data_IF_428184007315
#
_entry.id   IF_428184007315
#
_cell.length_a   1.000
_cell.length_b   1.000
_cell.length_c   1.000
_cell.angle_alpha   90.00
_cell.angle_beta   90.00
_cell.angle_gamma   90.00
#
_symmetry.space_group_name_H-M   'P 1'
#
loop_
_entity.id
_entity.type
_entity.pdbx_description
1 polymer ?
#
# COMPACT_ATOMS: atom_id res chain seq x y z
N UNK A 1 3.27 12.25 35.61
CA UNK A 1 2.92 11.01 34.67
C UNK A 1 4.06 11.82 33.33
N UNK A 2 4.97 11.15 33.27
CA UNK A 2 6.06 11.87 32.08
C UNK A 2 5.28 11.39 30.69
N UNK A 3 5.49 12.41 29.98
CA UNK A 3 4.56 12.24 28.78
C UNK A 3 5.41 11.58 27.77
N UNK A 4 4.92 10.44 27.51
CA UNK A 4 5.87 9.11 26.35
C UNK A 4 6.02 10.02 25.39
N UNK A 5 7.09 10.42 24.78
CA UNK A 5 7.71 10.79 23.60
C UNK A 5 7.36 9.83 22.35
N UNK A 6 6.86 10.46 21.23
CA UNK A 6 5.88 10.08 20.33
C UNK A 6 4.29 9.39 20.44
N UNK A 7 3.83 9.10 21.71
CA UNK A 7 2.80 9.00 21.87
C UNK A 7 1.44 9.30 21.06
N UNK A 8 1.59 10.29 20.32
CA UNK A 8 0.28 11.02 19.73
C UNK A 8 0.89 9.88 18.34
N UNK A 9 1.98 10.14 17.85
CA UNK A 9 2.34 9.39 16.53
C UNK A 9 2.29 7.94 16.81
N UNK A 10 2.61 6.96 17.70
CA UNK A 10 2.54 5.93 18.01
C UNK A 10 0.53 5.79 17.80
N UNK A 11 -0.18 6.46 18.14
CA UNK A 11 -1.66 6.70 18.43
C UNK A 11 -1.90 6.35 17.50
N UNK A 12 -1.50 7.10 16.33
CA UNK A 12 -1.72 7.12 14.70
C UNK A 12 -1.34 6.15 13.73
N UNK A 13 0.22 5.63 14.61
CA UNK A 13 0.30 4.13 13.62
C UNK A 13 -0.63 3.00 14.09
N UNK A 14 -1.22 2.78 15.61
CA UNK A 14 -2.06 2.20 15.66
C UNK A 14 -3.85 2.25 14.86
N UNK A 15 -3.96 3.26 14.97
CA UNK A 15 -5.03 3.40 13.85
C UNK A 15 -5.11 3.04 12.42
N UNK A 16 -3.65 3.27 11.98
CA UNK A 16 -3.50 2.72 10.73
C UNK A 16 -3.17 1.44 10.42
N UNK A 17 -2.92 0.84 11.38
CA UNK A 17 -2.71 -0.40 11.29
C UNK A 17 -4.19 -1.44 11.41
N UNK A 18 -5.14 -0.60 12.49
CA UNK A 18 -6.44 -0.74 12.60
C UNK A 18 -7.27 -0.54 11.20
N UNK A 19 -7.07 0.36 10.47
CA UNK A 19 -7.22 0.66 9.12
C UNK A 19 -7.14 -0.90 8.44
N UNK A 20 -5.73 -0.91 7.96
CA UNK A 20 -5.09 -2.61 7.16
C UNK A 20 -6.10 -3.73 7.67
N UNK A 21 -6.69 -3.43 9.00
CA UNK A 21 -7.47 -5.01 9.60
C UNK A 21 -8.34 -4.75 9.09
N UNK A 22 -8.93 -3.48 9.03
CA UNK A 22 -10.50 -3.68 8.93
C UNK A 22 -10.67 -3.38 7.37
N UNK A 23 -9.84 -3.21 6.14
CA UNK A 23 -9.73 -3.51 4.88
C UNK A 23 -9.34 -5.12 4.67
N UNK A 24 -8.92 -5.63 5.25
CA UNK A 24 -9.02 -6.93 5.37
C UNK A 24 -10.06 -7.55 5.36
N UNK A 25 -10.92 -6.84 6.28
CA UNK A 25 -12.29 -7.58 7.07
C UNK A 25 -13.10 -7.07 6.29
N UNK A 26 -13.09 -5.96 5.49
CA UNK A 26 -14.29 -5.35 4.47
C UNK A 26 -14.82 -6.15 3.30
N UNK A 27 -15.94 -6.23 3.44
CA UNK A 27 -17.35 -7.47 2.38
C UNK A 27 -17.67 -6.45 1.25
N UNK A 28 -17.64 -5.39 1.15
CA UNK A 28 -17.89 -4.52 0.59
C UNK A 28 -17.08 -3.48 0.13
N UNK A 29 -17.10 -2.35 -1.51
CA UNK A 29 -16.12 -1.87 -1.80
C UNK A 29 -16.04 -0.28 -0.97
N UNK A 30 -17.08 -0.18 -1.06
CA UNK A 30 -17.33 1.71 -0.25
C UNK A 30 -16.36 1.12 1.38
N UNK A 31 -16.85 0.30 2.20
CA UNK A 31 -16.31 0.18 3.39
C UNK A 31 -15.07 0.05 3.39
N UNK A 32 -14.37 -1.28 2.06
CA UNK A 32 -12.88 -1.43 1.89
C UNK A 32 -11.95 0.59 1.89
N UNK A 33 -12.75 1.02 0.35
CA UNK A 33 -11.99 2.46 0.47
C UNK A 33 -12.24 3.35 1.27
N UNK A 34 -13.55 3.08 2.16
CA UNK A 34 -13.28 4.04 3.57
C UNK A 34 -11.83 4.07 4.87
N UNK A 35 -11.95 2.95 4.76
CA UNK A 35 -10.85 2.32 5.75
C UNK A 35 -9.24 2.85 4.98
N UNK A 36 -8.86 2.85 3.54
CA UNK A 36 -8.32 2.62 2.30
C UNK A 36 -7.80 4.39 2.87
N UNK A 37 -9.01 5.29 2.72
CA UNK A 37 -8.77 7.07 2.74
C UNK A 37 -8.13 7.06 4.20
N UNK A 38 -8.99 6.50 5.82
CA UNK A 38 -8.67 6.79 6.61
C UNK A 38 -7.09 5.85 7.07
N UNK A 39 -6.49 4.75 6.33
CA UNK A 39 -5.38 4.52 6.37
C UNK A 39 -3.90 5.81 5.95
N UNK A 40 -4.58 6.44 4.81
CA UNK A 40 -3.82 7.05 4.21
C UNK A 40 -3.84 8.49 4.85
N UNK A 41 -4.30 9.24 5.24
CA UNK A 41 -4.78 9.61 6.30
C UNK A 41 -3.91 9.78 7.80
N UNK A 42 -3.64 8.78 8.30
CA UNK A 42 -3.04 8.24 9.64
C UNK A 42 -1.31 8.09 8.91
N UNK A 43 -1.11 8.14 7.83
CA UNK A 43 0.20 8.14 7.54
C UNK A 43 0.48 8.90 7.78
N UNK A 44 -0.41 10.57 7.19
CA UNK A 44 0.53 12.02 7.15
C UNK A 44 0.54 12.41 8.68
N UNK A 45 -0.51 12.11 9.21
CA UNK A 45 -0.73 12.67 10.85
C UNK A 45 0.43 11.75 11.81
N UNK A 46 1.21 10.78 11.48
CA UNK A 46 2.09 9.94 11.80
C UNK A 46 3.42 10.85 11.87
N UNK A 47 3.49 11.24 10.33
CA UNK A 47 4.57 12.22 10.40
C UNK A 47 4.85 13.93 10.61
N UNK A 48 3.33 13.95 10.88
CA UNK A 48 3.38 15.63 11.23
C UNK A 48 3.19 15.81 13.12
N UNK A 49 2.35 14.51 13.50
CA UNK A 49 2.94 14.69 14.79
C UNK A 49 4.24 14.24 15.45
N UNK A 50 4.90 13.43 14.41
CA UNK A 50 6.47 13.23 14.92
C UNK A 50 7.60 14.44 14.83
N UNK A 51 6.95 15.55 14.02
CA UNK A 51 7.59 16.10 13.54
C UNK A 51 7.84 17.11 14.32
N UNK A 52 6.53 17.37 15.09
CA UNK A 52 6.09 18.47 16.17
C UNK A 52 6.17 18.04 17.75
N UNK A 53 6.62 16.31 17.86
CA UNK A 53 7.11 16.11 19.15
C UNK A 53 8.69 16.05 18.87
N UNK A 54 9.16 16.07 17.81
CA UNK A 54 10.93 16.61 17.68
C UNK A 54 11.19 18.01 17.67
N UNK A 55 10.50 18.78 17.69
CA UNK A 55 10.64 20.46 17.71
C UNK A 55 11.59 20.66 19.02
N UNK A 56 11.60 20.55 20.19
CA UNK A 56 12.85 20.36 21.00
C UNK A 56 14.31 20.40 20.68
N UNK A 57 14.07 19.40 19.22
CA UNK A 57 15.17 18.82 19.09
C UNK A 57 15.98 18.60 17.56
N UNK A 58 14.71 20.44 17.04
CA UNK A 58 14.84 20.07 15.93
C UNK A 58 16.40 20.35 15.19
N UNK A 59 17.07 21.05 15.46
CA UNK A 59 18.59 21.20 15.16
C UNK A 59 18.90 19.96 14.47
N UNK A 60 18.78 18.90 15.24
CA UNK A 60 19.31 17.45 14.65
C UNK A 60 19.02 16.96 14.05
N UNK A 61 17.27 16.76 14.40
CA UNK A 61 16.36 16.23 13.92
C UNK A 61 15.87 16.53 12.44
N UNK A 62 16.05 17.87 11.59
CA UNK A 62 15.97 18.17 10.37
C UNK A 62 17.06 17.49 9.83
N UNK A 63 18.38 17.58 9.96
CA UNK A 63 19.34 17.21 8.58
C UNK A 63 18.89 15.58 8.90
N UNK A 64 18.97 14.73 9.89
CA UNK A 64 19.00 13.45 9.96
C UNK A 64 17.24 13.07 9.08
N UNK A 65 16.24 13.79 9.45
CA UNK A 65 14.81 13.57 8.81
C UNK A 65 14.95 13.77 7.49
N UNK A 66 16.04 14.07 6.71
CA UNK A 66 16.46 15.00 5.53
C UNK A 66 16.29 13.57 4.13
N UNK A 67 16.96 12.35 4.96
CA UNK A 67 17.04 11.19 4.19
C UNK A 67 15.39 10.18 3.74
N UNK A 68 14.47 10.48 4.80
CA UNK A 68 13.30 10.43 4.89
C UNK A 68 12.28 11.30 3.97
N UNK A 69 12.48 12.40 3.95
CA UNK A 69 12.16 13.64 3.08
C UNK A 69 12.28 13.15 1.81
N UNK A 70 13.82 12.99 1.57
CA UNK A 70 13.63 12.28 -0.10
C UNK A 70 13.10 11.14 -0.52
N UNK A 71 13.32 10.32 0.87
CA UNK A 71 12.47 8.92 0.05
C UNK A 71 10.96 9.66 0.07
N UNK A 72 10.14 10.12 0.59
CA UNK A 72 9.04 10.39 0.24
C UNK A 72 9.08 11.25 -0.45
N UNK A 73 9.42 11.53 -1.24
CA UNK A 73 9.71 12.50 -2.41
C UNK A 73 9.94 11.24 -3.91
N UNK A 74 10.75 10.37 -3.13
CA UNK A 74 11.44 9.54 -4.67
C UNK A 74 11.13 8.12 -4.66
N UNK A 75 10.61 7.58 -3.57
CA UNK A 75 10.34 6.70 -3.71
C UNK A 75 8.99 6.13 -4.28
N UNK A 76 8.87 5.10 -4.98
CA UNK A 76 7.36 4.92 -5.59
C UNK A 76 6.55 4.72 -4.82
N UNK A 77 6.62 4.10 -4.07
CA UNK A 77 5.28 3.61 -3.11
C UNK A 77 5.12 4.91 -2.18
N UNK A 78 6.14 5.45 -1.86
CA UNK A 78 5.59 6.88 -0.82
C UNK A 78 5.62 8.04 -1.66
N UNK A 79 5.81 7.95 -2.15
CA UNK A 79 5.24 9.21 -3.13
C UNK A 79 3.69 8.89 -3.95
N UNK A 80 3.15 7.70 -4.10
CA UNK A 80 2.44 7.09 -4.33
C UNK A 80 0.97 7.19 -3.49
N UNK A 81 1.21 6.98 -2.11
CA UNK A 81 0.65 7.32 -0.62
C UNK A 81 0.45 8.73 -0.65
N UNK A 82 1.47 9.11 -0.89
CA UNK A 82 1.16 10.57 -0.38
C UNK A 82 0.10 11.40 -1.86
N UNK A 83 0.18 11.09 -3.02
CA UNK A 83 -0.41 11.84 -3.72
C UNK A 83 -2.22 11.09 -3.88
N UNK A 84 -2.56 9.92 -3.22
CA UNK A 84 -3.45 9.03 -3.16
C UNK A 84 -4.25 9.86 -1.73
N UNK A 85 -3.75 10.40 -0.99
CA UNK A 85 -4.69 10.95 -0.17
C UNK A 85 -4.67 12.66 -0.43
N UNK A 86 -4.04 13.26 -1.62
CA UNK A 86 -4.04 14.27 -1.80
C UNK A 86 -5.19 14.56 -2.58
N UNK A 87 -5.03 13.52 -3.36
CA UNK A 87 -6.31 13.17 -4.31
C UNK A 87 -7.60 13.23 -4.02
N UNK A 88 -7.53 12.19 -2.44
CA UNK A 88 -8.95 12.48 -1.74
C UNK A 88 -9.32 13.59 -0.80
N UNK A 89 -8.63 14.24 -0.34
CA UNK A 89 -8.59 15.20 0.28
C UNK A 89 -9.12 16.73 -0.72
N UNK A 90 -8.67 16.42 -2.26
CA UNK A 90 -8.74 17.84 -3.02
C UNK A 90 -9.96 17.43 -4.57
N UNK A 91 -10.24 15.93 -4.55
CA UNK A 91 -10.76 15.89 -6.11
C UNK A 91 -11.92 14.44 -5.29
N UNK A 92 -12.78 14.57 -6.39
CA UNK A 92 -13.58 13.45 -5.98
C UNK A 92 -13.41 12.60 -7.31
N UNK A 93 -12.56 11.56 -6.98
CA UNK A 93 -12.36 10.48 -7.32
C UNK A 93 -11.85 9.04 -6.52
N UNK A 94 -12.50 7.71 -7.15
CA UNK A 94 -11.93 7.02 -6.28
C UNK A 94 -10.81 6.46 -6.31
N UNK A 95 -10.49 5.79 -5.01
CA UNK A 95 -8.88 5.28 -5.18
C UNK A 95 -8.63 4.16 -4.86
N UNK A 96 -9.38 2.99 -5.23
CA UNK A 96 -9.09 1.77 -5.66
C UNK A 96 -10.46 0.92 -6.82
N UNK A 97 -10.15 0.22 -7.53
CA UNK A 97 -10.92 -0.61 -8.30
C UNK A 97 -11.74 -1.87 -7.73
N UNK A 98 -12.67 -2.79 -7.99
CA UNK A 98 -12.69 -3.79 -8.07
C UNK A 98 -12.35 -4.52 -9.32
N UNK A 99 -11.28 -4.67 -9.60
CA UNK A 99 -11.07 -5.89 -10.61
C UNK A 99 -11.42 -7.45 -10.43
N UNK A 100 -12.25 -7.61 -11.83
CA UNK A 100 -12.87 -8.96 -11.92
C UNK A 100 -12.04 -9.82 -11.88
N UNK A 101 -12.08 -11.41 -11.00
CA UNK A 101 -11.32 -12.22 -10.86
C UNK A 101 -11.29 -13.28 -12.58
N UNK A 102 -10.32 -13.51 -12.41
CA UNK A 102 -9.81 -14.30 -14.22
C UNK A 102 -9.19 -15.39 -13.79
N UNK A 103 -9.56 -16.70 -14.82
CA UNK A 103 -8.70 -17.88 -14.84
C UNK A 103 -7.40 -17.66 -15.48
N UNK A 104 -6.15 -18.12 -15.37
CA UNK A 104 -5.11 -18.54 -15.85
C UNK A 104 -4.86 -20.01 -16.58
N UNK A 105 -4.88 -20.49 -17.92
CA UNK A 105 -4.31 -21.19 -18.25
C UNK A 105 -2.70 -21.39 -18.61
N UNK A 106 -1.82 -22.02 -17.49
CA UNK A 106 -0.66 -22.00 -18.37
C UNK A 106 -0.14 -23.61 -18.54
N UNK A 107 0.88 -23.72 -19.24
CA UNK A 107 1.67 -25.31 -19.86
C UNK A 107 2.43 -25.62 -18.94
N UNK A 108 2.41 -26.91 -18.28
CA UNK A 108 2.88 -27.63 -17.38
C UNK A 108 4.56 -27.59 -17.81
N UNK A 109 5.11 -26.66 -17.66
CA UNK A 109 6.24 -26.61 -18.16
C UNK A 109 6.97 -25.60 -18.47
N UNK A 110 8.27 -25.51 -18.78
CA UNK A 110 8.85 -23.80 -19.23
C UNK A 110 9.26 -23.77 -20.38
N UNK A 111 8.60 -24.53 -21.49
CA UNK A 111 8.69 -24.51 -22.91
C UNK A 111 7.38 -24.29 -23.46
N UNK A 112 6.44 -23.61 -23.31
CA UNK A 112 4.93 -23.75 -24.33
C UNK A 112 4.17 -24.66 -24.38
N UNK A 113 3.16 -24.67 -25.19
CA UNK A 113 3.05 -26.01 -25.56
C UNK A 113 2.22 -25.77 -26.77
N UNK A 114 0.91 -27.22 -27.05
CA UNK A 114 0.39 -26.85 -28.32
C UNK A 114 -1.16 -27.19 -27.77
N UNK A 115 -2.15 -26.28 -28.58
CA UNK A 115 -3.34 -26.56 -28.21
C UNK A 115 -4.00 -27.26 -29.17
N UNK A 116 -4.23 -28.27 -28.87
CA UNK A 116 -5.58 -28.90 -30.91
C UNK A 116 -6.51 -28.61 -30.63
N UNK A 117 -6.95 -28.22 -28.84
CA UNK A 117 -8.82 -27.79 -29.20
C UNK A 117 -8.80 -26.87 -27.55
N UNK A 118 -9.32 -25.76 -27.39
CA UNK A 118 -9.73 -25.22 -26.19
C UNK A 118 -11.29 -24.75 -26.75
N UNK A 119 -12.06 -25.00 -25.87
CA UNK A 119 -13.35 -24.36 -25.71
C UNK A 119 -13.81 -23.80 -24.38
N UNK A 120 -13.93 -22.44 -24.06
CA UNK A 120 -14.20 -21.85 -22.93
C UNK A 120 -15.84 -21.49 -23.09
N UNK A 121 -16.78 -21.77 -22.02
CA UNK A 121 -18.07 -21.25 -21.93
C UNK A 121 -18.56 -20.04 -21.11
N UNK A 122 -18.76 -18.87 -20.87
CA UNK A 122 -19.44 -17.82 -20.15
C UNK A 122 -19.78 -18.25 -18.37
N UNK A 123 -20.38 -19.36 -18.42
CA UNK A 123 -21.10 -19.96 -17.04
C UNK A 123 -19.91 -21.32 -16.39
N UNK A 124 -19.64 -22.05 -17.29
CA UNK A 124 -18.83 -23.10 -16.59
C UNK A 124 -17.19 -23.13 -16.64
N UNK A 125 -16.93 -21.80 -17.67
CA UNK A 125 -15.40 -21.70 -17.96
C UNK A 125 -14.81 -22.68 -18.75
N UNK A 126 -13.64 -23.28 -18.96
CA UNK A 126 -12.67 -24.51 -19.46
C UNK A 126 -14.13 -25.50 -19.87
N UNK A 127 -14.69 -25.99 -20.84
CA UNK A 127 -15.83 -26.81 -20.91
C UNK A 127 -14.82 -28.37 -21.84
N UNK A 128 -13.94 -27.56 -22.75
CA UNK A 128 -13.15 -29.03 -23.56
C UNK A 128 -11.67 -28.55 -23.83
N UNK A 129 -10.89 -29.06 -23.34
CA UNK A 129 -9.33 -28.88 -23.38
C UNK A 129 -8.71 -29.94 -24.29
N UNK A 130 -8.09 -30.18 -25.44
CA UNK A 130 -7.27 -31.05 -26.27
C UNK A 130 -5.85 -30.57 -26.47
N UNK A 131 -4.79 -31.18 -25.98
CA UNK A 131 -3.25 -30.54 -25.73
C UNK A 131 -2.48 -31.05 -25.23
N UNK A 132 -1.09 -30.24 -25.16
CA UNK A 132 -0.21 -30.95 -23.98
C UNK A 132 -1.11 -30.44 -22.71
N UNK A 133 -0.40 -30.80 -21.77
CA UNK A 133 -1.15 -30.51 -20.24
C UNK A 133 -0.57 -29.60 -19.50
N UNK A 134 -2.14 -28.59 -18.94
CA UNK A 134 -2.49 -26.99 -18.74
C UNK A 134 -2.99 -27.20 -16.80
N UNK A 135 -2.01 -26.33 -16.52
CA UNK A 135 -2.62 -26.02 -15.25
C UNK A 135 -3.59 -24.57 -15.36
N UNK A 136 -4.75 -24.51 -14.54
CA UNK A 136 -5.56 -23.88 -14.33
C UNK A 136 -5.65 -23.03 -13.31
N UNK A 137 -5.01 -21.44 -12.89
CA UNK A 137 -5.46 -20.62 -11.67
C UNK A 137 -6.21 -19.80 -11.68
N UNK A 138 -7.31 -19.98 -10.58
CA UNK A 138 -8.46 -19.10 -10.39
C UNK A 138 -7.75 -17.86 -9.43
N UNK A 139 -8.07 -16.97 -10.10
CA UNK A 139 -7.58 -15.34 -9.44
C UNK A 139 -8.92 -14.63 -9.17
N UNK A 140 -9.31 -14.64 -7.55
CA UNK A 140 -10.28 -13.92 -7.28
C UNK A 140 -10.46 -12.66 -7.60
N UNK A 141 -11.82 -11.94 -8.11
CA UNK A 141 -12.09 -10.39 -7.58
C UNK A 141 -11.26 -10.20 -6.50
N UNK A 142 -10.62 -8.70 -6.67
CA UNK A 142 -9.72 -8.10 -5.81
C UNK A 142 -9.45 -6.75 -5.96
N UNK A 143 -9.89 -5.99 -4.83
CA UNK A 143 -9.32 -4.39 -5.19
C UNK A 143 -7.69 -3.70 -5.27
N UNK A 144 -8.20 -3.50 -6.66
CA UNK A 144 -6.06 -3.26 -7.03
C UNK A 144 -6.34 -1.49 -7.12
N UNK A 145 -5.16 -0.55 -6.48
CA UNK A 145 -4.91 0.65 -6.12
C UNK A 145 -5.34 1.12 -8.00
N UNK A 146 -5.50 2.21 -8.06
CA UNK A 146 -5.53 2.76 -9.13
C UNK A 146 -4.56 3.77 -9.75
N UNK A 147 -4.25 4.52 -10.67
CA UNK A 147 -3.75 5.58 -11.02
C UNK A 147 -4.55 6.74 -10.39
N UNK A 148 -3.81 7.79 -9.17
CA UNK A 148 -4.34 9.03 -8.91
C UNK A 148 -3.87 10.38 -9.58
N UNK A 149 -4.56 11.63 -9.52
CA UNK A 149 -4.29 12.21 -10.40
C UNK A 149 -4.45 13.85 -9.58
N UNK A 150 -3.29 14.44 -9.32
CA UNK A 150 -2.79 15.86 -8.38
C UNK A 150 -2.32 16.54 -8.90
N UNK A 151 -2.76 17.86 -9.07
CA UNK A 151 -2.22 19.44 -9.74
C UNK A 151 -2.09 19.02 -10.83
N UNK A 152 -2.68 18.18 -12.17
CA UNK A 152 -2.03 17.87 -13.41
C UNK A 152 -1.13 17.24 -13.51
N UNK A 153 -1.07 15.98 -12.52
CA UNK A 153 0.22 15.10 -12.77
C UNK A 153 -0.65 13.90 -12.26
N UNK A 154 -0.08 12.51 -13.40
CA UNK A 154 -0.69 11.26 -12.76
C UNK A 154 0.27 10.44 -12.15
N UNK A 155 -0.31 9.55 -11.02
CA UNK A 155 0.86 8.62 -10.63
C UNK A 155 0.03 6.97 -10.34
N UNK A 156 0.89 6.53 -10.94
CA UNK A 156 0.85 4.87 -11.43
C UNK A 156 0.84 4.50 -10.16
N UNK A 157 -0.21 3.44 -9.64
CA UNK A 157 0.86 2.28 -8.49
C UNK A 157 2.06 1.68 -8.87
N UNK A 158 2.71 1.74 -7.11
CA UNK A 158 3.95 1.66 -7.58
C UNK A 158 4.40 0.71 -7.98
N UNK A 159 5.80 0.14 -8.97
CA UNK A 159 6.25 -0.98 -9.29
C UNK A 159 7.23 -1.63 -8.21
N UNK A 160 7.72 -0.70 -7.43
CA UNK A 160 9.19 -0.41 -7.01
C UNK A 160 8.25 0.08 -5.03
N UNK A 161 9.27 -0.56 -4.30
CA UNK A 161 9.49 -0.01 -3.39
C UNK A 161 10.85 -0.25 -2.25
N UNK A 162 12.09 0.81 -1.67
CA UNK A 162 13.32 0.81 -1.50
C UNK A 162 14.35 0.26 -1.87
N UNK A 163 13.77 -0.25 -3.75
CA UNK A 163 14.36 -0.86 -4.64
C UNK A 163 14.10 -2.06 -4.41
N UNK A 164 13.29 -2.45 -4.21
CA UNK A 164 12.59 -4.15 -4.27
C UNK A 164 11.25 -3.51 -5.45
N UNK A 165 11.17 -4.92 -5.87
CA UNK A 165 10.12 -4.96 -7.07
C UNK A 165 8.91 -4.82 -6.08
N UNK A 166 7.55 -4.55 -6.30
CA UNK A 166 6.40 -4.53 -5.82
C UNK A 166 5.28 -5.65 -6.88
N UNK A 167 5.13 -6.68 -6.48
CA UNK A 167 4.53 -7.79 -7.48
C UNK A 167 2.80 -7.30 -7.25
N UNK A 168 2.77 -7.12 -5.64
CA UNK A 168 1.14 -7.05 -5.44
C UNK A 168 0.84 -5.69 -5.31
N UNK A 169 0.04 -4.73 -6.46
CA UNK A 169 -0.31 -3.65 -6.12
C UNK A 169 -1.98 -3.77 -4.88
N UNK A 170 -2.45 -4.42 -4.40
CA UNK A 170 -3.81 -4.13 -3.59
C UNK A 170 -3.69 -3.34 -2.65
N UNK A 171 -4.68 -2.41 -2.61
CA UNK A 171 -4.37 -1.59 -0.95
C UNK A 171 -3.60 -1.65 -0.07
N UNK A 172 -4.37 -2.94 -0.15
CA UNK A 172 -3.61 -3.80 1.65
C UNK A 172 -1.99 -3.68 1.68
N UNK A 173 -1.72 -4.22 0.83
CA UNK A 173 -0.21 -4.85 0.35
C UNK A 173 0.66 -3.36 0.43
N UNK A 174 0.02 -2.41 -0.23
CA UNK A 174 0.80 -1.08 -0.25
C UNK A 174 0.42 -0.18 0.60
N UNK A 175 -0.47 -0.95 1.50
CA UNK A 175 -0.80 -0.59 3.27
C UNK A 175 0.43 -0.92 3.89
N UNK A 176 0.92 -2.25 3.78
CA UNK A 176 1.38 -2.94 4.75
C UNK A 176 2.79 -2.31 4.58
N UNK A 177 3.55 -2.01 3.48
CA UNK A 177 4.99 -1.68 2.89
C UNK A 177 4.86 -0.46 4.06
N UNK A 178 3.50 0.54 3.67
CA UNK A 178 3.80 2.24 3.93
C UNK A 178 3.86 1.93 5.55
N UNK A 179 3.32 1.31 5.98
CA UNK A 179 3.12 0.54 7.57
C UNK A 179 4.33 0.81 8.40
N UNK A 180 5.07 -0.92 7.70
CA UNK A 180 6.38 -0.88 8.05
C UNK A 180 7.00 0.01 7.89
N UNK A 181 7.06 0.81 6.86
CA UNK A 181 8.50 2.25 6.48
C UNK A 181 8.27 2.75 7.72
N UNK A 182 6.66 4.10 8.51
CA UNK A 182 6.10 4.50 8.62
C UNK A 182 6.40 4.27 10.31
N UNK A 183 6.65 2.57 10.46
CA UNK A 183 6.67 2.03 11.61
C UNK A 183 8.34 2.32 12.20
N UNK A 184 9.07 1.51 10.94
CA UNK A 184 10.46 1.89 11.37
C UNK A 184 11.04 3.22 11.12
N UNK A 185 10.17 4.26 10.47
CA UNK A 185 10.82 5.69 11.06
C UNK A 185 10.33 6.09 12.49
N UNK A 186 9.12 5.91 12.94
CA UNK A 186 9.25 6.32 13.93
C UNK A 186 9.86 5.55 15.07
N UNK A 187 10.38 4.18 14.92
CA UNK A 187 10.92 3.58 15.77
C UNK A 187 12.09 4.59 15.89
N UNK A 188 12.98 4.36 14.63
CA UNK A 188 14.61 5.41 14.38
C UNK A 188 14.57 6.44 15.24
N UNK A 189 13.45 7.53 15.31
CA UNK A 189 13.07 8.25 15.92
C UNK A 189 13.04 8.23 17.34
N UNK A 190 12.28 7.35 17.97
CA UNK A 190 12.56 7.05 19.15
C UNK A 190 13.79 6.30 20.13
N UNK A 191 14.61 5.75 19.15
CA UNK A 191 15.90 5.10 19.61
C UNK A 191 16.60 6.36 19.87
N UNK A 192 16.51 7.68 18.72
CA UNK A 192 17.84 8.44 18.37
C UNK A 192 17.40 9.82 19.25
N UNK A 193 16.64 9.99 19.29
CA UNK A 193 16.16 11.39 19.96
C UNK A 193 15.39 11.18 21.34
N UNK A 194 15.10 10.37 21.69
CA UNK A 194 14.23 10.28 22.93
C UNK A 194 14.71 8.65 23.88
N UNK A 195 16.33 8.13 23.66
CA UNK A 195 16.58 7.14 24.14
C UNK A 195 16.22 6.91 25.84
N UNK A 196 15.82 6.00 26.18
CA UNK A 196 15.76 5.05 27.42
C UNK A 196 17.00 5.44 28.30
N UNK A 197 16.76 5.84 29.49
CA UNK A 197 17.82 5.87 30.40
C UNK A 197 18.26 5.16 31.04
N UNK A 198 19.15 4.13 30.46
CA UNK A 198 19.20 3.00 31.50
C UNK A 198 19.71 3.21 32.93
#
# INVERSE_FOLDING_TARGET
MANEPLRQAKAELWSASRAIDAMTAATKMDEFEAEWREFLSCLEKVWTKTERTCAPHQAQFQPWQGKFHALRRKDMLLRYLKHARDADNHTIQDLAKLEPGYTVYDFVGSRGGYIEHLHLDAKEGLVAYKGDPITATVIPPRPVAIAVETCGQRYNPPTMHLGKAVDDLSPINLAKLGFSFYSDFVHQVEEKFFPRER
#
